data_IF_882344863530
#
_entry.id   IF_882344863530
#
_cell.length_a   1.000
_cell.length_b   1.000
_cell.length_c   1.000
_cell.angle_alpha   90.00
_cell.angle_beta   90.00
_cell.angle_gamma   90.00
#
_symmetry.space_group_name_H-M   'P 1'
#
loop_
_entity.id
_entity.type
_entity.pdbx_description
1 polymer ?
#
# COMPACT_ATOMS: atom_id res chain seq x y z
N UNK A 1 -34.70 -3.18 38.43
CA UNK A 1 -34.37 -2.21 38.16
C UNK A 1 -32.56 -2.32 38.18
N UNK A 2 -31.90 -3.40 38.89
CA UNK A 2 -30.70 -4.23 38.00
C UNK A 2 -30.47 -5.22 37.15
N UNK A 3 -31.62 -5.82 36.43
CA UNK A 3 -31.54 -6.60 34.93
C UNK A 3 -31.56 -5.46 33.84
N UNK A 4 -31.74 -4.22 33.54
CA UNK A 4 -32.14 -3.41 32.57
C UNK A 4 -30.59 -2.51 32.63
N UNK A 5 -29.90 -2.58 33.41
CA UNK A 5 -28.24 -1.68 33.69
C UNK A 5 -27.91 -2.89 33.08
N UNK A 6 -27.92 -4.27 33.21
CA UNK A 6 -27.07 -5.12 32.62
C UNK A 6 -27.02 -5.64 31.08
N UNK A 7 -28.06 -4.86 30.37
CA UNK A 7 -28.74 -4.93 29.10
C UNK A 7 -28.27 -3.90 28.21
N UNK A 8 -27.83 -2.48 28.83
CA UNK A 8 -27.01 -1.46 28.46
C UNK A 8 -25.51 -2.05 28.43
N UNK A 9 -25.01 -2.30 29.09
CA UNK A 9 -23.84 -2.95 28.81
C UNK A 9 -23.15 -3.62 27.79
N UNK A 10 -24.26 -4.50 27.25
CA UNK A 10 -23.65 -5.27 25.91
C UNK A 10 -23.58 -4.92 24.85
N UNK A 11 -24.29 -3.41 24.52
CA UNK A 11 -24.37 -3.00 23.17
C UNK A 11 -23.41 -1.88 23.13
N UNK A 12 -22.94 -2.13 24.01
CA UNK A 12 -21.32 -0.99 23.98
C UNK A 12 -20.11 -1.60 23.70
N UNK A 13 -20.05 -2.86 23.83
CA UNK A 13 -19.15 -3.73 23.70
C UNK A 13 -18.45 -4.33 22.07
N UNK A 14 -19.58 -3.99 21.82
CA UNK A 14 -19.58 -4.15 20.14
C UNK A 14 -19.00 -3.46 19.36
N UNK A 15 -17.22 -3.22 19.81
CA UNK A 15 -16.28 -2.46 18.84
C UNK A 15 -16.09 -3.30 17.67
N UNK A 16 -16.88 -3.45 16.51
CA UNK A 16 -16.91 -4.26 15.29
C UNK A 16 -15.67 -3.16 14.97
N UNK A 17 -14.05 -3.86 15.02
CA UNK A 17 -12.55 -3.52 14.41
C UNK A 17 -13.05 -3.38 12.82
N UNK A 18 -14.05 -2.71 12.19
CA UNK A 18 -13.70 -2.23 11.11
C UNK A 18 -12.88 -2.29 10.12
N UNK A 19 -12.65 -3.64 9.25
CA UNK A 19 -11.81 -3.33 8.25
C UNK A 19 -11.76 -2.89 7.51
N UNK A 20 -10.20 -1.98 7.11
CA UNK A 20 -10.32 -0.68 5.99
C UNK A 20 -11.14 -1.41 4.82
N UNK A 21 -12.09 -0.58 4.33
CA UNK A 21 -12.53 -1.17 3.48
C UNK A 21 -12.28 -1.03 1.61
N UNK A 22 -10.85 -0.28 2.14
CA UNK A 22 -9.89 -0.15 0.73
C UNK A 22 -9.18 -1.19 1.02
N UNK A 23 -8.39 -1.56 1.83
CA UNK A 23 -7.06 -2.82 2.10
C UNK A 23 -8.12 -3.57 1.70
N UNK A 24 -9.84 -4.26 2.12
CA UNK A 24 -10.43 -5.56 1.80
C UNK A 24 -10.69 -5.33 -0.08
N UNK A 25 -11.25 -4.45 -0.77
CA UNK A 25 -10.92 -4.42 -1.85
C UNK A 25 -9.64 -4.83 -2.93
N UNK A 26 -8.39 -3.97 -1.95
CA UNK A 26 -7.09 -4.42 -2.31
C UNK A 26 -6.74 -5.73 -2.57
N UNK A 27 -7.10 -6.79 -1.39
CA UNK A 27 -7.15 -8.05 -1.37
C UNK A 27 -8.18 -8.82 -1.91
N UNK A 28 -9.15 -8.37 -1.92
CA UNK A 28 -10.53 -8.94 -2.26
C UNK A 28 -10.61 -8.84 -4.35
N UNK A 29 -10.17 -8.47 -4.95
CA UNK A 29 -10.04 -8.47 -6.63
C UNK A 29 -8.72 -7.14 -6.82
N UNK A 30 -7.85 -6.59 -6.01
CA UNK A 30 -6.31 -6.25 -6.19
C UNK A 30 -5.53 -6.76 -7.17
N UNK A 31 -4.58 -6.33 -6.63
CA UNK A 31 -3.11 -7.69 -7.54
C UNK A 31 -1.98 -6.72 -5.97
N UNK A 32 -1.19 -8.06 -6.28
CA UNK A 32 -0.03 -8.34 -5.14
C UNK A 32 1.16 -8.08 -6.22
N UNK A 33 2.24 -7.29 -5.57
CA UNK A 33 3.44 -7.38 -6.01
C UNK A 33 4.23 -7.81 -4.95
N UNK A 34 5.13 -9.03 -5.15
CA UNK A 34 5.92 -9.72 -3.79
C UNK A 34 6.97 -8.78 -3.99
N UNK A 35 7.54 -7.78 -3.16
CA UNK A 35 8.47 -6.45 -3.42
C UNK A 35 9.88 -7.40 -3.25
N UNK A 36 9.77 -8.68 -1.96
CA UNK A 36 11.02 -8.96 -2.56
C UNK A 36 11.80 -9.62 -3.35
N UNK A 37 10.95 -9.94 -4.45
CA UNK A 37 11.53 -10.28 -5.56
C UNK A 37 11.94 -9.04 -6.38
N UNK A 38 12.21 -8.21 -5.89
CA UNK A 38 12.72 -6.59 -6.78
C UNK A 38 14.27 -6.75 -6.25
N UNK A 39 15.26 -6.45 -6.69
CA UNK A 39 16.14 -6.14 -6.79
C UNK A 39 17.19 -7.73 -6.01
N UNK A 40 18.34 -8.02 -6.95
CA UNK A 40 18.96 -9.47 -6.42
C UNK A 40 19.61 -9.12 -5.25
N UNK A 41 20.36 -8.18 -5.34
CA UNK A 41 21.44 -7.79 -4.50
C UNK A 41 21.73 -6.71 -3.37
N UNK A 42 20.56 -6.95 -2.87
CA UNK A 42 20.23 -6.37 -1.26
C UNK A 42 20.15 -7.64 -0.45
N UNK A 43 20.94 -7.29 1.25
CA UNK A 43 20.28 -8.46 1.64
C UNK A 43 18.73 -7.84 2.23
N UNK A 44 17.55 -8.41 2.36
CA UNK A 44 16.35 -8.20 2.81
C UNK A 44 16.22 -9.11 3.98
N UNK A 45 15.74 -8.34 5.35
CA UNK A 45 15.59 -8.84 6.19
C UNK A 45 14.17 -8.93 7.01
N UNK A 46 13.14 -8.26 5.59
CA UNK A 46 11.91 -8.35 6.04
C UNK A 46 11.34 -9.02 4.91
N UNK A 47 10.39 -9.43 4.83
CA UNK A 47 8.97 -9.73 3.88
C UNK A 47 8.22 -8.32 3.66
N UNK A 48 8.15 -7.93 2.39
CA UNK A 48 7.65 -7.05 1.62
C UNK A 48 6.42 -7.17 0.60
N UNK A 49 5.35 -7.16 0.66
CA UNK A 49 4.06 -6.94 -0.30
C UNK A 49 3.63 -5.81 -0.30
N UNK A 50 3.75 -5.34 -1.62
CA UNK A 50 2.52 -4.12 -1.85
C UNK A 50 1.53 -4.87 -2.50
N UNK A 51 0.38 -4.60 -1.70
CA UNK A 51 -1.37 -4.83 -2.40
C UNK A 51 -1.64 -3.41 -3.14
N UNK A 52 -2.36 -3.31 -4.15
CA UNK A 52 -3.14 -2.17 -4.94
C UNK A 52 -4.34 -2.38 -5.14
N UNK A 53 -5.25 -1.35 -5.23
CA UNK A 53 -6.57 -1.24 -5.72
C UNK A 53 -6.87 0.17 -6.35
N UNK A 54 -7.39 -0.02 -7.88
CA UNK A 54 -8.17 0.85 -8.34
C UNK A 54 -8.87 2.06 -7.89
N UNK A 55 -8.53 3.47 -7.53
CA UNK A 55 -9.34 4.21 -7.18
C UNK A 55 -10.77 4.64 -8.48
N UNK A 56 -11.87 4.66 -6.92
CA UNK A 56 -12.40 4.53 -7.19
C UNK A 56 -13.44 6.06 -7.78
N UNK A 57 -12.25 6.98 -7.59
CA UNK A 57 -12.61 8.25 -7.90
C UNK A 57 -11.89 8.46 -9.46
N UNK A 58 -12.60 9.88 -10.35
CA UNK A 58 -11.59 9.91 -11.86
C UNK A 58 -12.32 8.67 -12.78
N UNK A 59 -13.32 8.38 -13.12
CA UNK A 59 -14.34 7.50 -13.97
C UNK A 59 -12.89 6.65 -14.37
N UNK A 60 -12.60 6.06 -13.47
CA UNK A 60 -12.44 4.85 -13.18
C UNK A 60 -13.01 3.50 -13.44
N UNK A 61 -13.10 2.99 -14.82
CA UNK A 61 -13.66 1.87 -15.54
C UNK A 61 -12.76 0.58 -15.47
N UNK A 62 -12.65 0.24 -14.56
CA UNK A 62 -11.30 -1.07 -14.89
C UNK A 62 -11.60 -1.47 -16.30
N UNK A 63 -13.01 -1.99 -16.40
CA UNK A 63 -13.09 -2.37 -17.78
C UNK A 63 -13.06 -1.79 -19.12
N UNK A 64 -13.28 -0.36 -18.70
CA UNK A 64 -12.73 0.48 -20.02
C UNK A 64 -11.08 1.21 -20.00
N UNK A 65 -10.64 0.97 -19.07
CA UNK A 65 -9.15 1.61 -18.94
C UNK A 65 -9.51 2.93 -18.76
N UNK A 66 -10.24 3.84 -18.14
CA UNK A 66 -10.64 5.06 -17.91
C UNK A 66 -9.12 5.59 -17.18
N UNK A 67 -9.28 7.00 -16.62
CA UNK A 67 -8.36 7.76 -15.89
C UNK A 67 -7.52 7.19 -14.57
N UNK A 68 -7.87 6.11 -14.45
CA UNK A 68 -7.64 5.28 -13.21
C UNK A 68 -5.84 5.57 -13.19
N UNK A 69 -6.60 5.48 -11.09
CA UNK A 69 -4.77 6.10 -10.19
C UNK A 69 -5.04 4.35 -9.61
N UNK A 70 -4.36 3.71 -9.04
CA UNK A 70 -4.44 3.16 -7.83
C UNK A 70 -3.67 3.80 -6.55
N UNK A 71 -4.79 3.15 -5.12
CA UNK A 71 -4.10 3.25 -4.33
C UNK A 71 -3.38 1.76 -3.47
N UNK A 72 -2.62 2.14 -2.57
CA UNK A 72 -1.23 1.25 -2.44
C UNK A 72 -1.63 1.04 -0.37
N UNK A 73 -0.93 -0.85 -0.56
CA UNK A 73 -0.85 -1.08 0.66
C UNK A 73 0.28 -1.46 0.88
N UNK A 74 1.38 -1.33 2.20
CA UNK A 74 2.62 -1.99 2.11
C UNK A 74 2.25 -2.46 3.61
N UNK A 75 2.44 -4.37 3.20
CA UNK A 75 2.22 -5.26 4.04
C UNK A 75 3.76 -5.21 4.45
N UNK A 76 4.21 -5.95 5.77
CA UNK A 76 5.64 -5.77 5.87
C UNK A 76 5.63 -7.36 7.01
N UNK A 77 6.31 -7.95 6.97
CA UNK A 77 6.85 -8.94 7.93
C UNK A 77 8.35 -9.23 8.61
N UNK A 78 8.40 -9.33 9.76
CA UNK A 78 9.95 -10.66 10.12
C UNK A 78 9.64 -12.03 9.79
N UNK A 79 11.08 -12.16 9.47
CA UNK A 79 10.83 -13.81 9.32
C UNK A 79 10.76 -14.85 10.57
N UNK A 80 10.80 -14.33 11.78
CA UNK A 80 10.79 -14.90 13.12
C UNK A 80 10.09 -16.09 13.32
N UNK A 81 9.73 -16.69 13.99
CA UNK A 81 9.02 -18.17 14.75
C UNK A 81 8.04 -17.47 15.39
N UNK A 82 7.61 -16.40 15.17
CA UNK A 82 6.45 -15.30 15.98
C UNK A 82 6.33 -13.83 14.88
N UNK A 83 6.37 -14.01 13.09
CA UNK A 83 6.54 -12.66 12.71
C UNK A 83 5.69 -11.48 13.30
N UNK A 84 6.45 -10.67 13.75
CA UNK A 84 5.96 -9.00 13.68
C UNK A 84 5.41 -8.75 12.43
N UNK A 85 4.22 -8.22 12.14
CA UNK A 85 3.78 -7.95 11.24
C UNK A 85 2.61 -6.45 11.11
N UNK A 86 2.69 -5.65 10.35
CA UNK A 86 2.17 -4.34 10.05
C UNK A 86 1.75 -3.88 8.17
N UNK A 87 0.39 -3.14 8.00
CA UNK A 87 0.08 -3.25 7.16
C UNK A 87 -0.16 -1.54 6.96
N UNK A 88 0.29 -0.82 6.11
CA UNK A 88 0.23 0.68 5.85
C UNK A 88 -0.29 0.73 4.75
N UNK A 89 -1.58 2.17 4.80
CA UNK A 89 -1.68 2.60 4.11
C UNK A 89 -0.55 3.61 2.96
N UNK A 90 -0.09 3.42 2.08
CA UNK A 90 0.46 4.72 1.14
C UNK A 90 0.09 5.88 1.09
N UNK A 91 0.63 7.25 1.53
CA UNK A 91 0.23 8.70 1.16
C UNK A 91 -0.16 9.03 -0.49
N UNK A 92 0.35 7.75 -1.32
CA UNK A 92 0.00 8.46 -2.81
C UNK A 92 -0.89 7.62 -3.37
N UNK A 93 -0.60 8.12 -4.88
CA UNK A 93 -1.73 7.43 -5.86
C UNK A 93 -0.92 7.67 -6.99
N UNK A 94 -1.41 6.61 -8.03
CA UNK A 94 -0.78 7.06 -9.53
C UNK A 94 -0.74 4.89 -9.72
N UNK A 95 0.47 4.88 -10.70
CA UNK A 95 1.31 4.06 -11.22
C UNK A 95 2.23 3.70 -10.98
N UNK A 96 2.74 2.17 -9.92
CA UNK A 96 4.15 2.49 -9.75
C UNK A 96 4.57 1.44 -10.89
N UNK A 97 5.93 1.54 -11.52
CA UNK A 97 6.57 1.54 -12.58
C UNK A 97 7.60 0.78 -12.04
N UNK A 98 8.12 1.04 -11.11
CA UNK A 98 9.77 0.40 -10.34
C UNK A 98 9.29 0.01 -8.63
N UNK A 99 10.32 -0.79 -8.08
CA UNK A 99 10.52 -0.67 -6.72
C UNK A 99 12.31 -1.20 -6.89
N UNK A 100 12.79 -0.31 -5.87
CA UNK A 100 13.96 -0.79 -5.50
C UNK A 100 14.25 -0.73 -4.48
N UNK A 101 14.98 -1.90 -3.91
CA UNK A 101 15.29 -1.79 -2.50
C UNK A 101 17.14 -1.44 -2.50
N UNK A 102 16.79 -0.47 -1.38
CA UNK A 102 18.48 0.19 -0.81
C UNK A 102 18.37 -0.69 0.19
N UNK A 103 20.32 -0.63 0.19
CA UNK A 103 20.49 -0.68 0.97
C UNK A 103 20.91 -0.63 2.61
N UNK A 104 20.61 -0.99 3.20
CA UNK A 104 20.35 -0.33 5.19
C UNK A 104 21.26 -1.15 5.79
N UNK A 105 21.68 -0.71 7.01
CA UNK A 105 22.04 -0.77 7.48
C UNK A 105 21.17 -1.01 9.26
N UNK A 106 20.49 -0.44 8.77
CA UNK A 106 19.48 -0.86 9.99
C UNK A 106 18.58 -2.12 10.28
N UNK A 107 18.46 -3.04 11.24
CA UNK A 107 18.06 -3.93 11.48
C UNK A 107 16.52 -3.66 11.55
N UNK A 108 15.73 -5.25 10.57
CA UNK A 108 14.42 -5.37 10.73
C UNK A 108 13.74 -3.86 10.06
N UNK A 109 14.21 -3.08 9.05
CA UNK A 109 14.13 -1.77 8.04
C UNK A 109 14.21 -2.40 6.84
N UNK A 110 13.46 -2.33 5.73
CA UNK A 110 13.65 -1.61 4.59
C UNK A 110 13.04 -1.11 4.23
N UNK A 111 14.27 -0.10 3.18
CA UNK A 111 14.66 1.16 2.67
C UNK A 111 14.17 0.73 1.14
N UNK A 112 13.06 1.57 0.19
CA UNK A 112 12.66 1.35 -1.08
C UNK A 112 12.24 2.04 -1.93
N UNK A 113 12.79 2.25 -2.49
CA UNK A 113 12.75 3.35 -4.03
C UNK A 113 11.14 3.10 -4.74
N UNK A 114 9.99 4.05 -4.76
CA UNK A 114 9.21 3.70 -5.69
C UNK A 114 9.09 4.46 -6.66
N UNK A 115 9.45 4.20 -8.34
CA UNK A 115 9.24 5.32 -9.16
C UNK A 115 7.67 5.11 -9.54
N UNK A 116 6.97 6.45 -9.14
CA UNK A 116 5.57 6.71 -8.98
C UNK A 116 5.39 7.58 -10.63
N UNK A 117 4.43 6.79 -11.32
CA UNK A 117 3.57 7.82 -12.54
C UNK A 117 2.52 8.20 -12.07
N UNK A 118 1.88 9.20 -12.58
CA UNK A 118 0.68 9.84 -12.24
C UNK A 118 -0.39 9.10 -12.35
N UNK A 119 -0.60 8.82 -13.79
CA UNK A 119 -1.87 7.99 -14.51
C UNK A 119 -1.13 7.01 -14.36
N UNK A 120 -1.66 5.81 -15.23
CA UNK A 120 -1.74 4.52 -15.99
C UNK A 120 -1.20 4.33 -17.23
N UNK A 121 -0.65 3.92 -17.92
CA UNK A 121 0.39 3.89 -18.83
C UNK A 121 -0.68 3.49 -20.02
N UNK A 122 -1.90 3.05 -19.88
CA UNK A 122 -3.07 2.82 -20.63
C UNK A 122 -4.01 4.35 -20.55
N UNK A 123 -4.22 4.68 -19.69
CA UNK A 123 -5.10 5.94 -19.37
C UNK A 123 -3.85 7.00 -20.28
N UNK A 124 -2.92 7.32 -20.50
CA UNK A 124 -2.10 8.02 -21.56
C UNK A 124 -2.45 7.99 -23.04
N UNK A 125 -2.01 6.84 -22.76
CA UNK A 125 -2.29 6.17 -24.73
C UNK A 125 -3.48 6.16 -24.87
N UNK A 126 -4.65 6.42 -24.02
CA UNK A 126 -6.06 6.87 -24.52
C UNK A 126 -6.39 7.97 -24.28
N UNK A 127 -5.59 9.11 -23.68
CA UNK A 127 -5.70 10.04 -23.59
C UNK A 127 -4.64 10.97 -23.51
N UNK A 128 -4.25 11.91 -24.47
CA UNK A 128 -2.37 12.00 -24.31
C UNK A 128 -2.78 13.66 -24.13
N UNK A 129 -3.99 14.21 -24.00
CA UNK A 129 -3.80 15.03 -22.97
C UNK A 129 -3.44 15.21 -21.65
N UNK A 130 -3.42 13.86 -21.12
CA UNK A 130 -3.07 13.53 -19.74
C UNK A 130 -1.78 14.25 -19.37
N UNK A 131 -1.57 15.13 -18.26
CA UNK A 131 0.00 15.67 -18.10
C UNK A 131 0.52 14.79 -17.22
N UNK A 132 1.63 14.29 -17.66
CA UNK A 132 2.31 12.69 -17.33
C UNK A 132 3.32 13.49 -16.42
N UNK A 133 3.24 12.65 -15.30
CA UNK A 133 4.95 12.91 -14.30
C UNK A 133 5.04 11.71 -13.67
N UNK A 134 6.81 11.82 -13.66
CA UNK A 134 6.92 10.98 -12.78
C UNK A 134 8.07 10.96 -11.49
N UNK A 135 7.87 10.51 -10.41
CA UNK A 135 8.27 10.95 -9.17
C UNK A 135 8.73 9.90 -8.68
N UNK A 136 9.74 9.83 -7.73
CA UNK A 136 10.29 8.95 -6.92
C UNK A 136 9.90 8.96 -5.27
N UNK A 137 9.52 8.37 -4.64
CA UNK A 137 9.02 8.02 -3.88
C UNK A 137 10.51 7.41 -2.44
N UNK A 138 10.84 7.59 -1.88
CA UNK A 138 11.67 6.64 -0.55
C UNK A 138 10.76 6.63 0.31
N UNK A 139 10.32 5.15 0.74
CA UNK A 139 9.68 4.81 2.12
C UNK A 139 11.09 3.86 2.63
N UNK A 140 10.56 4.18 3.91
CA UNK A 140 11.38 3.33 4.87
C UNK A 140 10.21 2.75 5.91
N UNK A 141 10.80 1.29 5.89
CA UNK A 141 9.17 0.31 6.41
C UNK A 141 9.76 -0.23 7.57
N UNK A 142 9.24 -0.77 8.91
CA UNK A 142 9.44 -1.94 9.86
C UNK A 142 8.23 -2.15 10.61
N UNK A 143 8.12 -3.42 11.04
CA UNK A 143 7.26 -3.52 11.97
C UNK A 143 6.08 -2.49 12.93
N UNK A 144 6.72 -1.56 12.95
CA UNK A 144 6.16 -0.85 13.73
C UNK A 144 6.08 1.04 13.40
N UNK A 145 6.96 1.27 12.27
CA UNK A 145 6.68 2.15 11.66
C UNK A 145 6.84 2.58 9.92
N UNK A 146 6.60 3.38 9.44
CA UNK A 146 6.20 3.89 7.70
C UNK A 146 6.87 5.42 8.08
N UNK A 147 7.77 5.34 6.95
CA UNK A 147 7.91 7.15 6.73
C UNK A 147 8.08 6.96 5.20
N UNK A 148 7.57 8.09 4.69
CA UNK A 148 7.48 8.25 2.81
C UNK A 148 8.44 9.49 3.02
N UNK A 149 9.42 9.81 2.12
CA UNK A 149 10.03 11.30 1.52
C UNK A 149 9.75 11.24 -0.12
N UNK A 150 8.83 12.35 -0.65
CA UNK A 150 8.95 12.66 -2.08
C UNK A 150 10.16 13.39 -1.82
N UNK A 151 10.66 12.69 -3.02
CA UNK A 151 12.29 13.78 -3.73
C UNK A 151 11.34 13.87 -5.22
N UNK A 152 11.35 15.00 -5.47
CA UNK A 152 11.22 15.66 -6.83
C UNK A 152 12.30 15.51 -7.67
N UNK A 153 11.91 15.22 -8.69
CA UNK A 153 13.03 14.98 -10.02
C UNK A 153 13.11 16.45 -10.72
#
# INVERSE_FOLDING_TARGET
MKKIITLLFVCILSACTTFDPSLQNAIAYGSITEVNESTNDVNKELLVRLYQSPTENNDCYIETEGVCQYQFFLSVSTFDEKPETAIYPLNFTGEVQNIEWIESQAVDVAVLDFTVQTYTSNAVMNNSNLEQSSRILRIKVSPHSIEEVSNKI
#
